data_IF_964846474649
#
_entry.id   IF_964846474649
#
_cell.length_a   1.000
_cell.length_b   1.000
_cell.length_c   1.000
_cell.angle_alpha   90.00
_cell.angle_beta   90.00
_cell.angle_gamma   90.00
#
_symmetry.space_group_name_H-M   'P 1'
#
loop_
_entity.id
_entity.type
_entity.pdbx_description
1 polymer ?
#
# COMPACT_ATOMS: atom_id res chain seq x y z
N UNK A 1 26.88 4.60 -8.41
CA UNK A 1 27.57 3.20 -7.45
C UNK A 1 26.40 2.35 -7.97
N UNK A 2 25.33 3.04 -8.32
CA UNK A 2 23.79 1.91 -8.29
C UNK A 2 24.09 0.39 -9.20
N UNK A 3 25.26 0.51 -10.50
CA UNK A 3 25.56 -0.30 -11.64
C UNK A 3 26.25 -1.69 -10.57
N UNK A 4 26.89 -1.15 -10.02
CA UNK A 4 28.08 -1.68 -9.39
C UNK A 4 27.28 -2.34 -7.71
N UNK A 5 25.92 -2.21 -7.38
CA UNK A 5 25.42 -2.80 -6.58
C UNK A 5 24.56 -3.54 -7.02
N UNK A 6 23.90 -3.46 -8.21
CA UNK A 6 23.15 -4.17 -8.87
C UNK A 6 23.93 -5.63 -9.37
N UNK A 7 25.09 -5.12 -9.88
CA UNK A 7 26.20 -6.80 -10.57
C UNK A 7 26.76 -7.15 -9.16
N UNK A 8 26.94 -6.51 -8.02
CA UNK A 8 26.88 -7.32 -7.04
C UNK A 8 25.94 -8.63 -6.35
N UNK A 9 24.32 -8.05 -6.60
CA UNK A 9 23.45 -8.81 -6.03
C UNK A 9 23.39 -10.03 -6.95
N UNK A 10 24.19 -10.59 -8.52
CA UNK A 10 24.51 -11.26 -9.09
C UNK A 10 24.89 -11.99 -8.58
N UNK A 11 26.07 -11.38 -7.78
CA UNK A 11 27.51 -12.59 -7.24
C UNK A 11 27.08 -12.98 -6.00
N UNK A 12 25.33 -12.28 -5.29
CA UNK A 12 24.78 -13.08 -3.88
C UNK A 12 23.67 -14.17 -4.99
N UNK A 13 23.49 -14.62 -5.85
CA UNK A 13 23.02 -15.59 -6.40
C UNK A 13 21.01 -14.72 -6.69
N UNK A 14 21.00 -13.77 -6.87
CA UNK A 14 19.70 -13.50 -7.85
C UNK A 14 19.80 -12.96 -9.13
N UNK A 15 18.77 -13.18 -9.73
CA UNK A 15 18.68 -12.68 -11.36
C UNK A 15 18.33 -11.29 -11.64
N UNK A 16 17.83 -11.04 -12.71
CA UNK A 16 17.57 -9.75 -13.48
C UNK A 16 15.99 -9.59 -13.23
N UNK A 17 15.24 -8.83 -13.25
CA UNK A 17 13.95 -8.54 -12.74
C UNK A 17 13.31 -6.73 -13.75
N UNK A 18 13.38 -7.05 -15.17
CA UNK A 18 13.26 -5.77 -15.64
C UNK A 18 12.82 -6.25 -17.56
N UNK A 19 12.08 -5.34 -17.74
CA UNK A 19 11.76 -5.81 -19.54
C UNK A 19 12.75 -4.65 -20.00
N UNK A 20 12.62 -4.68 -21.07
CA UNK A 20 13.26 -3.82 -22.26
C UNK A 20 11.83 -2.65 -22.20
N UNK A 21 12.22 -1.36 -22.01
CA UNK A 21 11.06 -0.63 -22.76
C UNK A 21 10.98 0.07 -24.35
N UNK A 22 11.21 -0.75 -25.52
CA UNK A 22 11.40 -0.03 -26.09
C UNK A 22 10.43 -1.80 -26.84
N UNK A 23 10.59 -2.72 -26.47
CA UNK A 23 9.96 -3.78 -27.32
C UNK A 23 8.82 -3.48 -28.15
N UNK A 24 9.16 -4.28 -28.82
CA UNK A 24 7.81 -4.93 -29.85
C UNK A 24 7.50 -5.99 -29.87
N UNK A 25 6.05 -6.89 -29.15
CA UNK A 25 5.20 -6.26 -28.65
C UNK A 25 5.57 -5.20 -27.37
N UNK A 26 5.11 -4.42 -26.91
CA UNK A 26 5.15 -3.55 -25.61
C UNK A 26 4.94 -4.40 -24.92
N UNK A 27 5.87 -4.54 -23.12
CA UNK A 27 5.84 -5.17 -22.29
C UNK A 27 6.17 -3.85 -21.15
N UNK A 28 4.99 -3.36 -20.08
CA UNK A 28 5.35 -2.98 -19.05
C UNK A 28 6.43 -3.24 -18.02
N UNK A 29 6.94 -2.19 -17.62
CA UNK A 29 8.22 -2.86 -16.58
C UNK A 29 7.58 -3.34 -15.50
N UNK A 30 8.79 -4.49 -14.73
CA UNK A 30 8.12 -5.58 -14.01
C UNK A 30 8.05 -4.62 -12.51
N UNK A 31 9.04 -4.13 -12.15
CA UNK A 31 9.29 -3.61 -10.88
C UNK A 31 9.24 -2.60 -10.83
N UNK A 32 10.15 -1.97 -11.37
CA UNK A 32 10.64 -0.50 -12.09
C UNK A 32 11.28 0.24 -11.01
N UNK A 33 11.57 1.35 -11.07
CA UNK A 33 12.02 2.18 -10.32
C UNK A 33 11.97 2.03 -8.50
N UNK A 34 11.46 0.80 -8.17
CA UNK A 34 11.09 0.38 -6.89
C UNK A 34 12.07 -0.76 -6.50
N UNK A 35 13.10 -1.08 -7.29
CA UNK A 35 14.18 -2.54 -6.71
C UNK A 35 15.18 -2.54 -7.76
N UNK A 36 16.35 -2.74 -7.19
CA UNK A 36 17.79 -2.70 -7.28
C UNK A 36 17.52 -3.51 -8.79
N UNK A 37 16.91 -4.78 -8.39
CA UNK A 37 17.10 -5.96 -9.44
C UNK A 37 16.22 -5.56 -10.44
N UNK A 38 16.06 -4.31 -11.08
CA UNK A 38 15.35 -3.91 -12.11
C UNK A 38 15.54 -2.55 -12.22
N UNK A 39 14.99 -1.33 -12.26
CA UNK A 39 15.57 -0.30 -13.22
C UNK A 39 15.71 1.10 -12.37
N UNK A 40 15.35 0.48 -10.61
CA UNK A 40 15.93 0.93 -9.49
C UNK A 40 17.49 1.39 -9.46
N UNK A 41 18.25 0.65 -10.17
CA UNK A 41 19.38 0.98 -10.10
C UNK A 41 19.77 2.29 -11.21
N UNK A 42 18.64 2.50 -11.84
CA UNK A 42 18.86 4.07 -13.03
C UNK A 42 18.46 5.12 -11.84
N UNK A 43 18.11 5.23 -10.92
CA UNK A 43 17.75 6.32 -10.18
C UNK A 43 18.90 7.03 -9.80
N UNK A 44 19.14 8.54 -8.92
CA UNK A 44 19.59 9.52 -9.57
C UNK A 44 19.00 11.05 -10.01
N UNK A 45 19.47 12.07 -10.21
CA UNK A 45 19.44 12.89 -10.26
C UNK A 45 19.40 13.03 -12.24
N UNK A 46 18.44 13.51 -12.65
CA UNK A 46 18.20 13.39 -14.18
C UNK A 46 18.03 11.66 -14.48
N UNK A 47 17.81 11.30 -13.67
CA UNK A 47 17.71 9.24 -14.18
C UNK A 47 17.81 9.01 -15.12
N UNK A 48 17.37 8.12 -16.43
CA UNK A 48 17.74 7.80 -17.46
C UNK A 48 18.85 8.85 -17.86
N UNK A 49 18.04 9.76 -18.31
CA UNK A 49 18.91 10.62 -19.14
C UNK A 49 20.05 10.88 -19.23
N UNK A 50 20.50 10.80 -17.77
CA UNK A 50 21.75 11.28 -17.63
C UNK A 50 22.85 10.22 -17.09
N UNK A 51 22.48 9.09 -17.36
CA UNK A 51 22.97 7.50 -16.94
C UNK A 51 24.68 7.62 -18.12
N UNK A 52 24.70 8.13 -19.06
CA UNK A 52 25.63 8.15 -20.36
C UNK A 52 27.11 8.69 -20.07
N UNK A 53 27.35 9.51 -18.53
CA UNK A 53 27.79 9.62 -18.35
C UNK A 53 29.24 8.71 -17.67
N UNK A 54 30.63 9.08 -17.85
CA UNK A 54 31.54 7.70 -17.41
C UNK A 54 32.19 8.36 -16.39
N UNK A 55 32.42 8.23 -15.29
CA UNK A 55 31.80 7.53 -14.54
C UNK A 55 29.72 8.40 -13.96
N UNK A 56 29.33 7.26 -13.95
CA UNK A 56 27.45 8.09 -14.36
C UNK A 56 27.68 9.39 -12.58
N UNK A 57 27.88 10.33 -12.88
CA UNK A 57 27.45 11.25 -11.59
C UNK A 57 25.74 11.52 -11.15
N UNK A 58 24.99 11.25 -11.85
CA UNK A 58 23.43 11.60 -12.00
C UNK A 58 22.94 10.45 -11.96
N UNK A 59 22.14 9.81 -12.80
CA UNK A 59 21.89 9.01 -13.19
C UNK A 59 22.62 7.88 -12.68
N UNK A 60 21.67 6.66 -12.01
CA UNK A 60 22.89 5.40 -11.27
C UNK A 60 23.65 5.80 -10.66
N UNK A 61 23.54 7.22 -9.91
CA UNK A 61 24.85 7.54 -8.71
C UNK A 61 24.44 7.17 -7.60
N UNK A 62 23.02 6.40 -7.42
CA UNK A 62 22.56 6.24 -5.87
C UNK A 62 21.15 5.27 -6.69
N UNK A 63 21.01 4.05 -6.58
CA UNK A 63 19.92 3.20 -6.95
C UNK A 63 18.81 3.10 -5.57
N UNK A 64 17.60 2.44 -5.65
CA UNK A 64 17.08 2.05 -4.82
C UNK A 64 17.46 1.11 -4.04
N UNK A 65 16.77 0.46 -2.76
CA UNK A 65 17.28 -0.53 -2.05
C UNK A 65 16.84 -1.53 -2.62
N UNK A 66 17.42 -2.60 -2.59
CA UNK A 66 16.38 -4.50 -2.85
C UNK A 66 14.77 -4.47 -2.20
N UNK A 67 14.39 -4.91 -2.76
CA UNK A 67 12.99 -5.45 -2.29
C UNK A 67 13.07 -6.41 -0.85
N UNK A 68 11.93 -6.23 -0.07
CA UNK A 68 12.34 -6.80 0.77
C UNK A 68 11.93 -8.67 0.68
N UNK A 69 11.46 -8.83 -0.59
CA UNK A 69 11.85 -10.03 -1.08
C UNK A 69 13.07 -10.37 -1.54
N UNK A 70 13.81 -9.01 -2.36
CA UNK A 70 14.78 -9.59 -2.45
C UNK A 70 16.09 -9.79 -1.63
N UNK A 71 15.95 -8.93 -0.53
CA UNK A 71 16.74 -9.13 0.93
C UNK A 71 16.76 -10.21 1.13
N UNK A 72 15.22 -11.15 1.12
CA UNK A 72 15.46 -12.43 1.82
C UNK A 72 15.48 -13.17 1.06
N UNK A 73 15.88 -13.60 -0.50
CA UNK A 73 16.38 -14.27 -0.68
C UNK A 73 17.79 -14.19 -1.00
N UNK A 74 18.82 -13.04 -1.29
CA UNK A 74 20.11 -12.97 -1.19
C UNK A 74 20.73 -13.12 0.31
N UNK A 75 19.59 -13.24 1.89
CA UNK A 75 19.98 -13.45 2.90
C UNK A 75 20.40 -12.58 3.85
N UNK A 76 19.87 -11.13 3.27
CA UNK A 76 20.08 -9.43 4.09
C UNK A 76 19.40 -9.60 4.98
N UNK A 77 17.87 -10.31 5.27
CA UNK A 77 17.47 -10.89 5.91
C UNK A 77 17.03 -11.85 6.23
N UNK A 78 16.46 -12.09 7.13
CA UNK A 78 15.77 -13.77 7.28
C UNK A 78 13.83 -13.79 8.05
N UNK A 79 13.65 -14.45 7.83
CA UNK A 79 12.02 -14.70 7.99
C UNK A 79 11.50 -13.88 9.55
N UNK A 80 12.01 -13.36 10.39
CA UNK A 80 12.34 -12.67 11.60
C UNK A 80 11.18 -11.19 10.73
N UNK A 81 12.01 -10.12 10.57
CA UNK A 81 10.64 -9.18 9.90
C UNK A 81 10.17 -9.06 9.10
N UNK A 82 9.14 -10.20 8.46
CA UNK A 82 8.53 -10.85 7.47
C UNK A 82 6.92 -11.46 8.28
N UNK A 83 6.27 -11.15 7.59
CA UNK A 83 4.80 -11.59 8.35
C UNK A 83 4.60 -12.79 7.45
N UNK A 84 4.81 -14.19 7.08
CA UNK A 84 4.42 -15.37 7.05
C UNK A 84 3.02 -15.66 6.84
N UNK A 85 2.33 -15.09 5.82
CA UNK A 85 0.77 -14.71 5.76
C UNK A 85 0.33 -16.37 4.67
N UNK A 86 -0.61 -17.25 5.05
CA UNK A 86 -1.52 -18.20 3.98
C UNK A 86 -2.60 -17.68 3.82
N UNK A 87 -2.89 -17.64 2.53
CA UNK A 87 -4.17 -17.11 1.80
C UNK A 87 -5.15 -18.16 2.50
N UNK A 88 -5.01 -19.55 2.62
CA UNK A 88 -6.20 -20.31 3.01
C UNK A 88 -6.64 -20.38 4.41
N UNK A 89 -5.47 -19.72 5.15
CA UNK A 89 -5.70 -19.90 6.73
C UNK A 89 -6.12 -18.11 7.17
N UNK A 90 -6.64 -17.23 6.41
CA UNK A 90 -7.20 -16.06 6.08
C UNK A 90 -8.51 -16.00 6.45
N UNK A 91 -8.86 -16.97 5.46
CA UNK A 91 -10.72 -17.39 5.83
C UNK A 91 -11.21 -18.27 7.10
N UNK A 92 -10.72 -18.26 7.85
CA UNK A 92 -10.29 -19.03 9.19
C UNK A 92 -10.04 -18.26 10.63
N UNK A 93 -8.94 -17.74 9.89
CA UNK A 93 -8.32 -16.77 11.18
C UNK A 93 -8.55 -15.58 11.38
N UNK A 94 -9.19 -14.74 10.45
CA UNK A 94 -9.56 -13.61 10.36
C UNK A 94 -8.33 -12.95 9.71
N UNK A 95 -8.74 -11.24 9.89
CA UNK A 95 -7.46 -10.65 9.44
C UNK A 95 -6.44 -10.86 9.83
N UNK A 96 -5.35 -10.58 8.90
CA UNK A 96 -4.03 -9.92 9.86
C UNK A 96 -3.70 -8.66 9.45
N UNK A 97 -3.35 -7.71 10.85
CA UNK A 97 -3.25 -6.04 11.01
C UNK A 97 -1.68 -6.10 11.31
N UNK A 98 -0.57 -5.55 10.83
CA UNK A 98 0.15 -4.91 11.12
C UNK A 98 1.11 -3.59 10.74
N UNK A 99 1.76 -2.69 11.81
CA UNK A 99 2.63 -2.00 11.47
C UNK A 99 3.78 -2.26 10.42
N UNK A 100 4.04 -1.64 9.39
CA UNK A 100 5.72 -2.16 8.55
C UNK A 100 6.32 -0.97 8.53
N UNK A 101 7.37 -1.09 9.33
CA UNK A 101 8.54 0.11 9.28
C UNK A 101 8.95 0.04 7.66
N UNK A 102 9.51 1.13 7.42
CA UNK A 102 9.72 1.47 5.76
C UNK A 102 11.09 0.63 6.01
N UNK A 103 11.39 0.17 4.56
CA UNK A 103 12.28 -1.28 4.34
C UNK A 103 13.78 -0.40 4.12
N UNK A 104 14.34 0.94 4.32
CA UNK A 104 15.17 1.30 4.56
C UNK A 104 15.99 1.31 5.92
N UNK A 105 15.34 1.16 6.82
CA UNK A 105 15.47 1.01 8.52
C UNK A 105 15.60 -0.07 8.90
N UNK A 106 16.14 -0.54 9.99
CA UNK A 106 16.52 -1.55 10.09
C UNK A 106 14.93 -2.17 11.57
N UNK A 107 13.97 -3.03 11.37
CA UNK A 107 13.27 -2.54 12.30
C UNK A 107 13.33 -3.31 13.62
N UNK A 108 14.37 -3.69 13.68
CA UNK A 108 14.78 -4.12 14.95
C UNK A 108 14.03 -5.67 15.32
N UNK A 109 14.59 -6.16 16.34
CA UNK A 109 14.33 -7.69 16.92
C UNK A 109 12.41 -7.96 17.20
N UNK A 110 12.16 -6.76 17.33
CA UNK A 110 10.02 -7.09 17.03
C UNK A 110 9.39 -6.11 16.15
N UNK A 111 9.81 -5.31 15.33
CA UNK A 111 9.49 -4.52 14.21
C UNK A 111 9.75 -5.39 12.68
N UNK A 112 8.36 -5.32 12.13
CA UNK A 112 7.65 -6.24 10.67
C UNK A 112 8.42 -4.67 9.76
N UNK A 113 9.12 -5.72 9.00
CA UNK A 113 9.37 -5.08 7.32
C UNK A 113 8.46 -5.57 5.94
N UNK A 114 7.65 -6.57 6.00
CA UNK A 114 6.66 -6.63 4.88
C UNK A 114 5.61 -7.99 5.48
N UNK A 115 5.26 -7.77 4.44
CA UNK A 115 3.94 -9.29 4.39
C UNK A 115 4.84 -10.22 3.35
N UNK A 116 4.51 -11.50 3.40
CA UNK A 116 4.55 -12.42 2.77
C UNK A 116 3.52 -13.64 2.40
N UNK A 117 2.25 -12.88 1.62
CA UNK A 117 1.06 -13.71 1.82
C UNK A 117 0.79 -14.93 0.78
N UNK A 118 1.54 -15.99 1.20
CA UNK A 118 1.83 -17.08 -0.17
C UNK A 118 0.50 -17.57 -0.60
N UNK A 119 -0.02 -17.97 -1.94
CA UNK A 119 -1.22 -18.62 -2.51
C UNK A 119 -1.19 -20.16 -2.62
N UNK A 120 -0.38 -20.40 -1.52
CA UNK A 120 0.10 -22.08 -1.33
C UNK A 120 0.15 -22.75 -1.91
N UNK A 121 -0.26 -24.12 -2.06
CA UNK A 121 -0.15 -25.17 -2.97
C UNK A 121 -1.33 -24.82 -4.59
N UNK A 122 -2.30 -24.49 -4.03
CA UNK A 122 -3.05 -23.85 -5.67
C UNK A 122 -2.71 -22.84 -6.21
N UNK A 123 -1.41 -22.14 -5.97
CA UNK A 123 -0.82 -20.80 -6.64
C UNK A 123 -1.68 -19.85 -7.28
N UNK A 124 -1.14 -18.77 -8.14
CA UNK A 124 -1.76 -18.12 -8.45
C UNK A 124 -3.43 -18.65 -8.93
N UNK A 125 -4.26 -17.81 -8.69
CA UNK A 125 -5.63 -18.14 -9.70
C UNK A 125 -6.18 -16.95 -10.45
N UNK A 126 -5.35 -16.32 -11.02
CA UNK A 126 -5.57 -14.62 -11.81
C UNK A 126 -5.76 -15.63 -13.20
N UNK A 127 -6.78 -15.17 -13.87
CA UNK A 127 -6.83 -15.72 -14.89
C UNK A 127 -5.97 -15.49 -15.94
N UNK A 128 -5.03 -16.29 -17.19
CA UNK A 128 -4.60 -16.40 -17.95
C UNK A 128 -4.48 -15.07 -18.69
N UNK A 129 -3.62 -14.19 -18.88
CA UNK A 129 -3.06 -13.37 -19.93
C UNK A 129 -1.89 -13.56 -20.99
N UNK A 130 -1.69 -13.04 -22.32
CA UNK A 130 -1.08 -13.13 -23.10
C UNK A 130 -0.23 -11.76 -23.32
N UNK A 131 1.54 -11.96 -22.75
CA UNK A 131 1.82 -11.04 -22.37
C UNK A 131 2.57 -10.43 -24.17
N UNK A 132 2.32 -11.22 -25.33
CA UNK A 132 2.57 -10.44 -26.57
C UNK A 132 1.30 -9.54 -27.26
N UNK A 133 -0.22 -9.60 -26.52
CA UNK A 133 -0.72 -8.72 -27.00
C UNK A 133 -1.44 -7.86 -26.13
N UNK A 134 -1.20 -8.47 -25.15
CA UNK A 134 -1.12 -7.32 -23.50
C UNK A 134 0.23 -7.11 -22.47
N UNK A 135 0.47 -5.60 -22.94
CA UNK A 135 1.48 -4.90 -22.27
C UNK A 135 1.70 -5.07 -20.33
N UNK A 136 0.33 -5.41 -19.99
CA UNK A 136 0.00 -5.37 -18.57
C UNK A 136 0.58 -6.75 -17.91
N UNK A 137 0.39 -7.93 -19.08
CA UNK A 137 0.54 -9.48 -18.31
C UNK A 137 1.66 -9.49 -17.99
N UNK A 138 1.12 -9.89 -16.69
CA UNK A 138 2.05 -10.54 -15.18
C UNK A 138 3.00 -11.34 -16.06
N UNK A 139 2.11 -12.14 -16.45
CA UNK A 139 2.57 -13.70 -16.93
C UNK A 139 2.09 -14.74 -16.47
N UNK A 140 1.91 -14.36 -14.70
CA UNK A 140 1.03 -15.59 -13.52
C UNK A 140 1.69 -16.29 -13.13
N UNK A 141 1.60 -17.80 -12.59
CA UNK A 141 2.25 -18.19 -11.90
C UNK A 141 3.12 -17.71 -10.74
N UNK A 142 2.56 -17.06 -9.92
CA UNK A 142 3.03 -16.70 -8.88
C UNK A 142 2.65 -17.54 -7.95
N UNK A 143 3.62 -17.48 -6.26
CA UNK A 143 3.41 -18.11 -5.16
C UNK A 143 2.45 -17.15 -4.48
N UNK A 144 3.34 -15.81 -4.38
CA UNK A 144 2.59 -14.77 -3.24
C UNK A 144 2.23 -13.40 -3.87
N UNK A 145 1.53 -12.56 -2.48
CA UNK A 145 1.68 -11.39 -2.67
C UNK A 145 3.04 -11.10 -1.76
N UNK A 146 3.50 -9.25 -2.02
CA UNK A 146 4.22 -8.77 -0.71
C UNK A 146 4.03 -7.76 -0.73
N UNK A 147 3.76 -6.87 0.69
CA UNK A 147 3.36 -5.66 1.03
C UNK A 147 5.02 -4.96 1.45
N UNK A 148 5.46 -3.81 0.96
CA UNK A 148 6.32 -3.49 1.84
C UNK A 148 6.27 -1.94 1.74
N UNK A 149 7.08 -1.21 3.04
CA UNK A 149 7.10 0.26 3.03
C UNK A 149 7.98 1.06 2.20
N UNK A 150 8.19 1.51 1.24
CA UNK A 150 9.24 2.40 0.89
C UNK A 150 9.40 4.06 1.06
N UNK A 151 10.00 4.60 1.91
CA UNK A 151 10.62 5.67 2.53
C UNK A 151 11.60 6.15 1.47
N UNK A 152 11.41 7.49 0.76
CA UNK A 152 12.40 8.27 0.69
C UNK A 152 13.84 8.64 1.38
N UNK A 153 14.23 7.58 1.77
CA UNK A 153 15.52 7.91 2.55
C UNK A 153 16.39 6.84 2.26
N UNK A 154 17.91 7.56 2.56
CA UNK A 154 18.92 6.41 2.28
C UNK A 154 18.86 6.07 0.73
N UNK A 155 19.39 4.64 0.04
CA UNK A 155 19.63 4.57 -1.04
C UNK A 155 18.26 4.74 -2.12
N UNK A 156 17.25 4.63 -0.95
CA UNK A 156 16.01 4.83 -1.37
C UNK A 156 15.19 6.28 -1.83
N UNK A 157 16.10 7.60 -1.38
CA UNK A 157 16.61 8.89 -1.90
C UNK A 157 15.77 9.12 -3.49
N UNK A 158 16.28 8.32 -3.71
CA UNK A 158 15.42 8.92 -5.67
C UNK A 158 14.58 7.73 -6.18
N UNK A 159 13.31 7.24 -5.24
CA UNK A 159 12.67 6.94 -5.42
C UNK A 159 11.67 7.75 -5.94
N UNK A 160 10.67 8.00 -6.62
CA UNK A 160 9.58 9.09 -7.07
C UNK A 160 8.82 9.44 -5.89
N UNK A 161 8.51 8.14 -5.36
CA UNK A 161 7.61 8.12 -4.13
C UNK A 161 7.90 7.74 -2.56
N UNK A 162 6.99 7.94 -1.75
CA UNK A 162 6.99 6.90 -0.34
C UNK A 162 5.72 6.65 -0.21
N UNK A 163 5.51 5.37 0.20
CA UNK A 163 4.46 4.51 0.41
C UNK A 163 4.51 2.91 0.65
N UNK A 164 3.22 2.18 0.18
CA UNK A 164 3.54 1.01 0.21
C UNK A 164 3.27 -0.31 -1.03
N UNK A 165 4.20 -0.78 -1.30
CA UNK A 165 4.11 -1.29 -2.61
C UNK A 165 3.92 -2.44 -2.39
N UNK A 166 2.80 -2.93 -3.30
CA UNK A 166 2.06 -4.35 -3.61
C UNK A 166 3.31 -4.87 -4.49
N UNK A 167 3.28 -6.32 -4.35
CA UNK A 167 3.75 -7.11 -5.59
C UNK A 167 3.57 -8.29 -5.72
N UNK A 168 3.27 -8.89 -6.77
CA UNK A 168 3.39 -10.27 -7.16
C UNK A 168 4.76 -11.19 -6.89
N UNK A 169 4.91 -12.33 -6.65
CA UNK A 169 6.42 -13.05 -6.61
C UNK A 169 6.51 -14.29 -6.27
N UNK A 170 7.18 -14.38 -7.08
CA UNK A 170 7.81 -16.09 -7.30
C UNK A 170 8.90 -16.43 -6.29
N UNK A 171 9.16 -17.72 -5.63
CA UNK A 171 9.88 -17.68 -4.46
C UNK A 171 11.27 -18.58 -5.46
N UNK A 172 11.02 -18.34 -7.03
CA UNK A 172 12.36 -18.50 -7.53
C UNK A 172 12.71 -17.56 -8.61
N UNK A 173 13.83 -16.76 -8.75
CA UNK A 173 13.92 -15.86 -9.89
C UNK A 173 14.50 -16.62 -11.05
N UNK A 174 14.43 -17.82 -11.07
CA UNK A 174 14.85 -18.56 -12.52
C UNK A 174 13.86 -18.36 -14.21
N UNK A 175 12.50 -17.54 -13.32
CA UNK A 175 11.10 -17.22 -14.59
C UNK A 175 11.23 -15.97 -14.58
N UNK A 176 11.83 -15.17 -15.41
CA UNK A 176 11.07 -13.55 -15.12
C UNK A 176 10.16 -13.80 -15.69
N UNK A 177 8.79 -12.65 -15.45
CA UNK A 177 9.10 -11.86 -14.20
C UNK A 177 8.98 -12.66 -12.79
N UNK A 178 9.93 -12.63 -11.93
CA UNK A 178 9.81 -13.11 -10.51
C UNK A 178 9.25 -12.27 -9.76
N UNK A 179 9.28 -10.74 -9.93
CA UNK A 179 8.29 -9.95 -9.03
C UNK A 179 7.61 -9.14 -9.73
N UNK A 180 6.51 -8.68 -9.46
CA UNK A 180 5.34 -8.18 -10.19
C UNK A 180 5.03 -6.87 -9.88
N UNK A 181 4.82 -5.51 -9.73
CA UNK A 181 4.44 -4.38 -9.01
C UNK A 181 3.07 -4.35 -9.34
N UNK A 182 2.17 -4.64 -8.26
CA UNK A 182 0.71 -3.77 -8.11
C UNK A 182 0.32 -2.60 -8.77
N UNK A 183 -0.14 -1.72 -9.39
CA UNK A 183 0.07 -0.47 -9.70
C UNK A 183 -1.01 0.24 -9.20
N UNK A 184 -1.10 1.19 -8.55
CA UNK A 184 -2.43 1.98 -8.26
C UNK A 184 -2.61 2.82 -9.01
N UNK A 185 -2.37 2.95 -10.09
CA UNK A 185 -2.35 4.03 -11.23
C UNK A 185 -2.22 3.47 -12.49
N UNK A 186 -3.11 2.45 -13.01
CA UNK A 186 -2.59 1.47 -14.27
C UNK A 186 -2.34 2.29 -15.19
N UNK A 187 -3.01 3.35 -15.22
CA UNK A 187 -3.01 4.26 -17.08
C UNK A 187 -1.30 4.76 -17.43
N UNK A 188 -1.68 4.73 -17.96
CA UNK A 188 -0.54 5.71 -18.86
C UNK A 188 0.12 7.05 -18.25
N UNK A 189 1.01 7.15 -17.56
CA UNK A 189 1.15 8.06 -16.46
C UNK A 189 1.40 9.88 -17.44
N UNK A 190 1.88 9.21 -18.77
CA UNK A 190 1.57 10.59 -19.82
C UNK A 190 2.84 11.78 -19.72
N UNK A 191 3.68 11.32 -18.97
CA UNK A 191 4.94 12.08 -18.61
C UNK A 191 5.36 12.20 -20.17
N UNK A 192 6.13 13.17 -20.48
CA UNK A 192 6.70 13.64 -21.72
C UNK A 192 8.33 13.34 -21.21
N UNK A 193 8.71 12.48 -22.33
CA UNK A 193 10.36 12.06 -21.91
C UNK A 193 11.36 12.82 -22.65
N UNK A 194 10.50 13.24 -23.98
CA UNK A 194 11.77 14.43 -24.34
C UNK A 194 11.01 15.04 -25.76
N UNK A 195 11.79 16.35 -26.09
CA UNK A 195 11.10 16.64 -27.62
C UNK A 195 12.33 16.54 -28.68
N UNK A 196 11.53 15.95 -29.84
CA UNK A 196 12.32 16.40 -31.11
C UNK A 196 12.97 17.43 -31.53
N UNK A 197 14.03 17.85 -32.18
CA UNK A 197 14.17 19.08 -32.80
C UNK A 197 13.29 19.83 -33.58
N UNK A 198 11.84 19.30 -34.23
CA UNK A 198 10.69 20.01 -34.87
C UNK A 198 10.06 20.11 -33.84
N UNK A 199 10.32 19.75 -32.49
CA UNK A 199 8.92 20.27 -31.45
C UNK A 199 7.87 19.20 -30.59
N UNK A 200 8.49 17.94 -31.54
CA UNK A 200 7.25 16.74 -31.07
C UNK A 200 7.51 16.76 -29.51
N UNK A 201 6.61 16.63 -29.34
CA UNK A 201 6.64 15.63 -28.22
C UNK A 201 7.17 14.19 -28.28
N UNK A 202 7.86 13.23 -27.16
CA UNK A 202 7.39 12.08 -27.08
C UNK A 202 7.28 11.80 -25.75
N UNK A 203 6.36 10.57 -25.48
CA UNK A 203 6.22 10.09 -24.22
C UNK A 203 6.97 9.27 -23.79
N UNK A 204 6.78 9.19 -22.46
CA UNK A 204 7.75 7.59 -22.10
C UNK A 204 6.81 6.63 -22.63
N UNK A 205 7.10 5.22 -22.66
CA UNK A 205 6.41 4.01 -23.84
C UNK A 205 5.83 3.49 -22.21
N UNK A 206 4.78 2.68 -22.68
CA UNK A 206 4.63 1.55 -21.49
C UNK A 206 5.24 0.96 -21.53
N UNK A 207 6.68 0.12 -21.66
CA UNK A 207 7.48 -0.43 -21.24
C UNK A 207 8.91 0.37 -19.99
N UNK A 208 8.62 1.70 -20.58
CA UNK A 208 9.51 2.49 -19.19
C UNK A 208 9.30 2.22 -17.85
N UNK A 209 10.10 2.21 -17.52
CA UNK A 209 10.10 1.76 -15.73
C UNK A 209 9.14 3.17 -15.13
N UNK A 210 9.66 4.34 -15.76
CA UNK A 210 8.77 5.62 -15.16
C UNK A 210 7.38 5.63 -14.79
N UNK A 211 6.89 4.48 -15.45
CA UNK A 211 4.95 4.46 -15.38
C UNK A 211 4.78 3.79 -14.38
N UNK A 212 5.96 3.35 -13.37
CA UNK A 212 5.51 3.02 -12.21
C UNK A 212 5.93 3.99 -11.32
N UNK A 213 5.83 5.44 -11.77
CA UNK A 213 6.56 6.54 -10.58
C UNK A 213 5.18 6.37 -9.50
N UNK A 214 4.18 6.46 -9.69
CA UNK A 214 3.07 6.91 -8.84
C UNK A 214 2.22 5.38 -8.47
N UNK A 215 2.91 4.32 -8.38
CA UNK A 215 2.54 2.91 -8.48
C UNK A 215 2.10 2.41 -7.35
N UNK A 216 2.87 3.73 -5.91
CA UNK A 216 2.42 3.29 -4.76
C UNK A 216 1.03 3.43 -4.16
N UNK A 217 0.83 2.79 -3.04
CA UNK A 217 -0.36 2.35 -2.19
C UNK A 217 -0.42 3.45 -1.22
N UNK A 218 -1.41 4.26 -0.93
CA UNK A 218 -1.42 6.01 0.23
C UNK A 218 -2.46 5.07 0.77
N UNK A 219 -2.36 5.24 2.43
CA UNK A 219 -3.54 5.85 3.41
C UNK A 219 -4.14 6.70 3.16
N UNK A 220 -5.80 7.25 2.77
CA UNK A 220 -6.91 8.17 3.17
C UNK A 220 -7.17 8.20 1.96
N UNK A 221 -8.18 8.67 2.09
CA UNK A 221 -8.85 9.11 0.98
C UNK A 221 -8.00 10.78 0.36
N UNK A 222 -8.61 10.81 -1.39
CA UNK A 222 -7.57 11.91 -1.73
C UNK A 222 -5.98 11.93 -1.52
N UNK A 223 -5.39 10.89 -1.14
CA UNK A 223 -3.80 10.73 -0.95
C UNK A 223 -2.92 10.64 -2.49
N UNK A 224 -3.90 10.85 -3.87
CA UNK A 224 -3.38 10.72 -4.61
C UNK A 224 -2.95 9.16 -5.34
N UNK A 225 -3.68 8.46 -4.74
CA UNK A 225 -3.59 7.46 -4.99
C UNK A 225 -4.40 6.01 -4.25
N UNK A 226 -4.67 5.28 -4.55
CA UNK A 226 -5.23 3.73 -4.36
C UNK A 226 -4.99 3.49 -2.69
N UNK A 227 -6.06 3.30 -2.02
CA UNK A 227 -5.73 2.57 -0.25
C UNK A 227 -5.87 1.35 -0.16
N UNK A 228 -6.43 0.84 -1.15
CA UNK A 228 -7.16 -0.96 -1.01
C UNK A 228 -6.86 -1.73 -2.19
N UNK A 229 -6.34 -3.30 -1.96
CA UNK A 229 -6.30 -3.55 -3.63
C UNK A 229 -7.15 -5.09 -3.10
N UNK A 230 -8.25 -4.90 -3.92
CA UNK A 230 -8.76 -6.17 -4.18
C UNK A 230 -8.46 -7.76 -5.30
N UNK A 231 -8.13 -8.56 -4.63
CA UNK A 231 -7.57 -9.80 -5.86
C UNK A 231 -9.06 -10.93 -5.79
N UNK A 232 -10.00 -10.75 -6.53
CA UNK A 232 -11.07 -11.87 -6.89
C UNK A 232 -10.60 -13.52 -6.90
N UNK A 233 -10.12 -13.09 -8.18
CA UNK A 233 -9.56 -14.35 -8.76
C UNK A 233 -8.80 -15.11 -7.37
N UNK A 234 -8.20 -14.14 -6.57
CA UNK A 234 -7.12 -14.64 -5.59
C UNK A 234 -7.82 -14.94 -4.02
N UNK A 235 -8.93 -14.25 -4.11
CA UNK A 235 -9.64 -13.86 -2.84
C UNK A 235 -9.54 -13.34 -1.92
N UNK A 236 -8.63 -12.39 -2.03
CA UNK A 236 -8.03 -11.47 -1.24
C UNK A 236 -8.20 -10.12 -1.57
N UNK A 237 -7.96 -9.44 -0.42
CA UNK A 237 -8.37 -8.01 -0.45
C UNK A 237 -7.71 -7.27 0.59
N UNK A 238 -6.18 -6.29 0.76
CA UNK A 238 -5.07 -5.63 1.10
C UNK A 238 -5.82 -4.24 1.49
N UNK A 239 -5.50 -3.92 2.57
CA UNK A 239 -5.77 -2.47 3.01
C UNK A 239 -4.15 -1.99 3.30
N UNK A 240 -4.75 -0.02 3.05
CA UNK A 240 -3.59 0.67 3.00
C UNK A 240 -4.00 1.24 4.58
N UNK A 241 -4.22 1.30 5.70
CA UNK A 241 -4.86 1.06 6.93
C UNK A 241 -4.66 2.68 7.14
N UNK A 242 -3.37 2.75 7.99
CA UNK A 242 -2.93 4.27 8.82
C UNK A 242 -1.73 4.44 8.07
N UNK A 243 -1.00 5.56 8.79
CA UNK A 243 0.23 5.97 8.39
C UNK A 243 0.93 7.05 9.21
N UNK A 244 2.23 6.74 9.83
CA UNK A 244 2.75 7.62 10.78
C UNK A 244 4.54 8.01 10.29
N UNK A 245 4.65 9.06 11.08
CA UNK A 245 6.16 9.33 11.69
C UNK A 245 7.04 9.15 12.92
N UNK A 246 7.42 8.22 13.17
CA UNK A 246 8.26 8.41 14.34
C UNK A 246 8.62 9.50 15.23
N UNK A 247 9.26 9.56 16.20
CA UNK A 247 10.49 10.20 16.44
C UNK A 247 11.73 10.74 15.81
N UNK A 248 11.95 9.35 15.21
CA UNK A 248 13.35 9.54 14.37
C UNK A 248 12.76 9.64 13.16
N UNK A 249 11.48 10.16 12.44
CA UNK A 249 11.08 10.83 11.28
C UNK A 249 11.09 8.97 10.39
N UNK A 250 10.88 7.84 10.66
CA UNK A 250 11.14 6.69 10.11
C UNK A 250 9.41 6.51 9.61
N UNK A 251 9.19 6.09 8.43
CA UNK A 251 7.66 5.81 8.12
C UNK A 251 7.53 4.67 8.42
N UNK A 252 6.46 4.74 8.67
CA UNK A 252 5.60 3.44 9.10
C UNK A 252 4.07 3.62 8.92
N UNK A 253 3.58 2.25 8.21
CA UNK A 253 2.07 2.06 7.53
C UNK A 253 1.66 1.09 8.46
N UNK A 254 0.46 1.22 9.00
CA UNK A 254 -0.65 -0.04 9.22
C UNK A 254 -1.43 -0.66 8.05
N UNK A 255 -0.86 -1.69 7.94
CA UNK A 255 -1.48 -2.72 7.00
C UNK A 255 -2.20 -3.79 7.39
N UNK A 256 -3.17 -4.02 6.22
CA UNK A 256 -4.34 -5.28 6.32
C UNK A 256 -4.00 -6.04 5.53
N UNK A 257 -4.67 -7.52 5.92
CA UNK A 257 -5.08 -8.58 4.51
C UNK A 257 -5.86 -9.45 5.30
N UNK A 258 -7.40 -9.44 4.28
CA UNK A 258 -8.27 -10.58 4.58
C UNK A 258 -8.80 -11.48 3.32
N UNK A 259 -9.20 -12.62 3.89
CA UNK A 259 -10.04 -13.39 2.58
C UNK A 259 -11.04 -12.09 1.93
N UNK A 260 -11.26 -12.61 0.97
CA UNK A 260 -12.68 -11.93 0.44
C UNK A 260 -14.07 -12.98 1.37
N UNK A 261 -13.50 -14.39 1.06
CA UNK A 261 -14.69 -15.34 1.76
C UNK A 261 -14.17 -15.43 3.07
N UNK A 262 -14.67 -15.88 3.98
CA UNK A 262 -14.80 -16.12 5.32
C UNK A 262 -13.95 -15.16 6.12
N UNK A 263 -14.18 -15.18 7.48
CA UNK A 263 -13.68 -14.36 8.77
C UNK A 263 -13.05 -15.13 9.72
N UNK A 264 -13.24 -16.15 9.75
CA UNK A 264 -13.10 -17.17 11.04
C UNK A 264 -14.64 -17.30 11.88
N UNK A 265 -14.48 -18.05 12.89
CA UNK A 265 -15.55 -17.78 13.81
C UNK A 265 -15.60 -17.01 15.23
N UNK A 266 -14.77 -16.05 15.24
CA UNK A 266 -14.65 -14.57 15.89
C UNK A 266 -15.94 -14.20 15.43
N UNK A 267 -16.30 -13.64 16.82
CA UNK A 267 -17.59 -12.82 16.93
C UNK A 267 -17.15 -10.91 16.58
N UNK A 268 -18.02 -10.19 15.60
CA UNK A 268 -17.77 -8.76 15.90
C UNK A 268 -18.36 -8.45 15.78
N UNK A 269 -18.32 -6.98 16.02
CA UNK A 269 -18.67 -5.94 17.31
C UNK A 269 -17.77 -4.69 16.68
N UNK A 270 -18.81 -3.14 16.34
CA UNK A 270 -18.32 -2.18 16.62
C UNK A 270 -19.41 -1.15 17.24
N UNK A 271 -18.68 -0.38 17.97
CA UNK A 271 -19.46 1.13 18.75
C UNK A 271 -18.60 2.22 17.96
N UNK A 272 -19.48 3.23 18.15
CA UNK A 272 -18.92 4.51 18.02
C UNK A 272 -19.50 5.91 18.97
N UNK A 273 -18.48 6.19 19.80
CA UNK A 273 -18.84 7.58 20.66
C UNK A 273 -19.79 8.30 20.17
N UNK A 274 -20.69 9.59 20.31
CA UNK A 274 -20.89 10.92 20.53
C UNK A 274 -19.19 11.47 19.86
N UNK A 275 -19.52 11.96 18.65
CA UNK A 275 -18.11 12.61 17.97
C UNK A 275 -18.77 14.04 18.58
N UNK A 276 -17.25 14.42 19.31
CA UNK A 276 -16.59 15.79 19.90
C UNK A 276 -15.75 16.85 18.68
N UNK A 277 -16.28 17.97 18.81
CA UNK A 277 -15.41 19.20 17.73
C UNK A 277 -14.21 19.10 18.52
N UNK A 278 -13.25 18.70 17.47
CA UNK A 278 -11.49 19.33 18.11
C UNK A 278 -11.61 20.70 17.87
N UNK A 279 -11.93 21.48 19.33
CA UNK A 279 -11.71 23.17 19.19
C UNK A 279 -12.11 23.67 18.36
N UNK A 280 -13.40 24.57 18.37
CA UNK A 280 -13.79 25.05 17.13
C UNK A 280 -14.03 26.83 17.85
N UNK A 281 -13.83 27.45 16.72
CA UNK A 281 -13.64 29.01 17.16
C UNK A 281 -14.92 29.17 15.21
N UNK A 282 -15.57 30.23 15.36
CA UNK A 282 -15.86 30.83 13.95
C UNK A 282 -15.42 30.62 12.82
N UNK A 283 -13.69 31.11 13.39
CA UNK A 283 -13.02 31.52 12.23
C UNK A 283 -12.09 30.08 11.70
N UNK A 284 -12.39 29.29 12.26
CA UNK A 284 -11.74 27.61 12.21
C UNK A 284 -12.61 27.24 11.23
N UNK A 285 -14.22 27.39 11.08
CA UNK A 285 -15.09 26.88 10.16
C UNK A 285 -14.66 26.67 8.83
N UNK A 286 -15.07 28.61 8.59
CA UNK A 286 -14.87 28.90 7.22
C UNK A 286 -13.17 29.27 6.88
N UNK A 287 -11.99 28.86 7.40
CA UNK A 287 -11.24 28.66 6.75
C UNK A 287 -10.55 27.74 6.97
N UNK A 288 -10.31 26.48 7.92
CA UNK A 288 -9.58 25.39 8.32
C UNK A 288 -10.37 23.90 8.35
N UNK A 289 -11.78 24.56 8.47
CA UNK A 289 -12.36 23.21 8.89
C UNK A 289 -12.31 22.82 10.41
N UNK A 290 -12.97 22.03 10.75
CA UNK A 290 -13.03 21.24 12.01
C UNK A 290 -13.12 20.60 11.74
N UNK A 291 -12.37 19.15 12.91
CA UNK A 291 -12.43 17.71 13.16
C UNK A 291 -13.95 17.59 14.13
N UNK A 292 -14.88 16.31 13.39
CA UNK A 292 -15.31 15.44 14.55
C UNK A 292 -15.04 14.85 14.53
N UNK A 293 -14.74 14.47 15.99
CA UNK A 293 -13.56 13.19 16.61
C UNK A 293 -14.49 12.44 17.19
N UNK A 294 -14.17 10.52 16.69
CA UNK A 294 -15.50 9.93 17.12
C UNK A 294 -14.30 8.36 18.01
N UNK A 295 -14.32 8.09 19.16
CA UNK A 295 -13.76 6.79 19.70
C UNK A 295 -14.52 5.75 18.70
N UNK A 296 -13.81 4.65 18.25
CA UNK A 296 -14.47 3.36 17.54
C UNK A 296 -13.35 2.63 18.01
N UNK A 297 -14.54 1.57 19.15
CA UNK A 297 -14.33 0.36 19.75
C UNK A 297 -14.72 -0.86 19.39
N UNK A 298 -13.70 -1.65 18.68
CA UNK A 298 -13.85 -3.46 18.29
C UNK A 298 -14.33 -4.12 19.70
N UNK A 299 -16.04 -4.40 19.58
CA UNK A 299 -16.05 -4.78 20.72
C UNK A 299 -16.53 -6.66 20.43
N UNK A 300 -16.09 -6.46 19.34
CA UNK A 300 -15.72 -8.14 19.01
C UNK A 300 -15.01 -9.44 19.98
N UNK A 301 -14.98 -10.54 19.76
CA UNK A 301 -14.51 -11.07 20.71
C UNK A 301 -13.96 -11.88 19.97
N UNK A 302 -12.63 -12.93 20.07
CA UNK A 302 -11.60 -13.64 19.28
C UNK A 302 -12.17 -15.00 19.80
N UNK A 303 -12.15 -15.79 18.35
CA UNK A 303 -12.88 -17.11 18.45
C UNK A 303 -11.44 -17.88 18.60
N UNK A 304 -11.41 -19.51 19.27
CA UNK A 304 -9.99 -20.10 19.44
C UNK A 304 -9.72 -20.26 17.44
N UNK A 305 -9.33 -19.83 16.97
CA UNK A 305 -8.44 -20.57 15.48
C UNK A 305 -7.08 -22.07 15.84
N UNK A 306 -7.60 -22.46 15.03
CA UNK A 306 -6.55 -23.83 14.91
C UNK A 306 -5.83 -24.05 13.39
N UNK A 307 -6.08 -22.32 12.60
CA UNK A 307 -5.64 -21.98 11.36
C UNK A 307 -4.04 -22.24 11.22
N UNK A 308 -3.60 -22.99 9.99
CA UNK A 308 -2.08 -22.62 10.53
C UNK A 308 -1.62 -21.98 9.39
N UNK A 309 -1.38 -20.70 9.62
CA UNK A 309 -0.55 -19.72 9.26
C UNK A 309 1.06 -20.41 9.49
N UNK A 310 1.95 -19.82 8.12
CA UNK A 310 3.47 -20.81 8.00
C UNK A 310 4.42 -20.22 9.23
N UNK A 311 3.59 -19.47 10.09
CA UNK A 311 4.18 -18.55 11.59
C UNK A 311 3.27 -18.16 12.40
N UNK A 312 3.88 -18.60 13.49
CA UNK A 312 2.80 -17.72 14.45
C UNK A 312 2.24 -16.46 14.51
N UNK A 313 0.80 -16.23 13.94
CA UNK A 313 0.69 -14.86 13.69
C UNK A 313 -0.09 -14.65 14.65
N UNK A 314 -0.49 -14.92 16.15
CA UNK A 314 -1.34 -14.71 16.95
C UNK A 314 -1.52 -13.15 17.30
N UNK A 315 -0.12 -12.68 17.81
CA UNK A 315 0.38 -11.23 17.90
C UNK A 315 -0.55 -9.98 16.42
N UNK A 316 -1.19 -10.61 16.03
CA UNK A 316 -1.04 -9.61 14.31
C UNK A 316 -2.71 -10.06 13.92
N UNK A 317 -3.04 -11.25 14.55
CA UNK A 317 -4.88 -11.41 14.49
C UNK A 317 -5.71 -11.05 15.46
N UNK A 318 -6.97 -11.30 15.76
CA UNK A 318 -7.93 -10.45 16.67
C UNK A 318 -8.74 -9.39 16.72
N UNK A 319 -7.73 -8.90 15.02
CA UNK A 319 -8.30 -7.34 14.93
C UNK A 319 -9.23 -6.86 13.93
N UNK A 320 -10.17 -6.43 13.74
CA UNK A 320 -11.56 -6.23 12.43
C UNK A 320 -10.54 -4.79 11.74
N UNK A 321 -11.23 -4.73 10.60
CA UNK A 321 -10.81 -3.41 9.97
C UNK A 321 -12.58 -2.89 9.32
N UNK A 322 -12.37 -1.80 10.22
CA UNK A 322 -14.10 -1.04 9.51
C UNK A 322 -13.32 0.18 8.46
N UNK A 323 -14.67 -0.10 7.74
CA UNK A 323 -14.97 0.88 6.44
C UNK A 323 -15.82 2.11 7.19
N UNK A 324 -15.40 2.97 6.89
CA UNK A 324 -15.68 4.16 7.47
C UNK A 324 -16.77 5.28 5.85
N UNK A 325 -17.54 5.57 5.97
CA UNK A 325 -18.79 6.95 5.34
C UNK A 325 -19.09 7.83 6.35
N UNK A 326 -19.17 9.05 5.68
CA UNK A 326 -19.75 10.52 6.69
C UNK A 326 -20.49 11.39 5.50
N UNK A 327 -21.54 11.54 5.91
CA UNK A 327 -22.38 12.51 5.67
C UNK A 327 -22.80 13.42 6.64
N UNK A 328 -23.19 14.76 6.05
CA UNK A 328 -23.63 16.11 7.01
C UNK A 328 -25.33 16.34 6.10
N UNK A 329 -26.14 16.58 6.96
CA UNK A 329 -27.47 17.03 6.49
C UNK A 329 -27.18 18.74 6.47
N UNK A 330 -27.98 19.44 5.76
CA UNK A 330 -27.93 20.88 5.38
C UNK A 330 -26.72 21.39 4.04
N UNK A 331 -27.36 21.73 3.18
CA UNK A 331 -26.72 22.69 2.40
C UNK A 331 -26.09 23.46 3.13
N UNK A 332 -24.85 24.00 1.94
CA UNK A 332 -23.39 25.18 3.04
C UNK A 332 -22.70 24.40 3.92
N UNK A 333 -23.27 23.19 3.85
CA UNK A 333 -21.93 22.73 4.56
C UNK A 333 -21.49 21.77 3.75
N UNK A 334 -19.48 21.24 4.06
CA UNK A 334 -18.76 20.30 3.54
C UNK A 334 -18.48 19.10 4.63
N UNK A 335 -18.53 17.96 4.08
CA UNK A 335 -18.03 16.96 4.71
C UNK A 335 -16.83 16.31 4.17
N UNK A 336 -15.80 15.65 4.57
CA UNK A 336 -14.59 14.74 4.27
C UNK A 336 -14.40 13.94 5.06
N UNK A 337 -13.95 12.70 4.73
CA UNK A 337 -13.46 11.26 5.60
C UNK A 337 -12.41 11.51 5.20
N UNK A 338 -11.16 12.14 5.70
CA UNK A 338 -9.76 11.56 5.71
C UNK A 338 -9.08 10.51 5.35
N UNK A 339 -9.86 9.34 6.48
CA UNK A 339 -9.42 8.14 5.81
C UNK A 339 -10.59 7.46 6.01
N UNK A 340 -10.88 6.42 4.91
CA UNK A 340 -11.96 5.44 4.29
C UNK A 340 -12.00 4.39 5.85
N UNK A 341 -10.86 4.19 6.23
CA UNK A 341 -10.16 2.98 6.87
C UNK A 341 -10.21 3.35 8.16
N UNK A 342 -10.50 2.01 9.37
CA UNK A 342 -9.58 1.92 10.69
C UNK A 342 -9.45 0.79 11.34
N UNK A 343 -8.87 0.56 12.17
CA UNK A 343 -8.44 -0.84 12.38
C UNK A 343 -8.36 -0.56 14.34
N UNK A 344 -8.84 -2.04 14.75
CA UNK A 344 -8.80 -1.70 16.10
C UNK A 344 -8.76 -3.22 16.44
N UNK A 345 -7.66 -3.80 17.69
CA UNK A 345 -7.99 -4.97 18.12
C UNK A 345 -8.92 -5.29 19.02
N UNK A 346 -9.85 -6.44 19.11
CA UNK A 346 -10.58 -6.97 19.90
C UNK A 346 -10.93 -6.16 21.64
N UNK A 347 -11.71 -5.71 21.41
CA UNK A 347 -11.24 -4.58 23.14
C UNK A 347 -11.17 -3.47 22.79
N UNK A 348 -9.99 -3.53 22.01
CA UNK A 348 -9.45 -2.12 21.50
C UNK A 348 -9.84 -0.95 20.94
N UNK A 349 -9.70 -0.03 21.12
CA UNK A 349 -10.19 1.50 20.55
C UNK A 349 -8.79 2.64 19.64
N UNK A 350 -10.09 2.47 18.86
CA UNK A 350 -8.73 3.72 17.85
C UNK A 350 -9.58 5.34 17.55
N UNK A 351 -9.15 6.16 17.15
CA UNK A 351 -9.74 7.39 16.94
C UNK A 351 -10.26 7.88 15.30
N UNK A 352 -11.27 7.88 15.32
CA UNK A 352 -11.81 8.17 13.78
C UNK A 352 -11.89 9.85 13.63
N UNK A 353 -11.75 10.38 12.69
CA UNK A 353 -11.81 11.89 12.42
C UNK A 353 -12.82 12.36 10.94
N UNK A 354 -13.53 12.94 11.09
CA UNK A 354 -14.33 13.48 10.11
C UNK A 354 -13.80 15.02 9.81
N UNK A 355 -13.53 15.52 9.19
CA UNK A 355 -13.51 17.22 8.72
C UNK A 355 -14.32 17.39 7.79
N UNK A 356 -15.06 18.70 8.44
CA UNK A 356 -15.58 19.47 8.31
C UNK A 356 -15.80 20.59 8.21
N UNK A 357 -16.57 21.46 7.09
CA UNK A 357 -15.92 22.43 6.41
C UNK A 357 -17.69 23.71 5.90
N UNK A 358 -17.68 24.93 6.50
CA UNK A 358 -18.01 25.85 6.49
C UNK A 358 -18.08 26.25 4.52
N UNK A 359 -19.08 25.90 4.14
CA UNK A 359 -19.72 26.31 2.88
C UNK A 359 -20.05 27.84 2.57
N UNK A 360 -20.51 28.28 0.95
CA UNK A 360 -21.39 28.98 0.95
C UNK A 360 -22.93 28.46 1.62
N UNK A 361 -23.61 29.69 2.17
CA UNK A 361 -24.87 29.32 2.92
C UNK A 361 -25.12 28.80 4.29
N UNK A 362 -23.58 28.56 4.69
CA UNK A 362 -23.69 27.56 6.19
C UNK A 362 -24.62 28.80 7.57
N UNK A 363 -25.70 28.66 7.59
CA UNK A 363 -26.48 29.40 8.67
C UNK A 363 -27.16 28.75 9.38
N UNK A 364 -27.31 27.76 9.37
CA UNK A 364 -27.81 26.28 10.21
C UNK A 364 -27.18 25.86 10.34
N UNK A 365 -27.33 24.92 12.21
CA UNK A 365 -26.50 24.08 12.54
C UNK A 365 -26.90 22.93 11.65
N UNK A 366 -25.61 21.89 11.60
CA UNK A 366 -25.29 20.69 10.63
C UNK A 366 -25.00 19.44 11.55
N UNK A 367 -25.36 18.12 11.20
CA UNK A 367 -25.26 17.10 11.97
C UNK A 367 -24.49 16.01 11.20
N UNK A 368 -23.29 15.95 11.50
CA UNK A 368 -22.49 14.89 10.93
C UNK A 368 -22.72 13.52 11.01
N UNK A 369 -23.09 12.68 10.18
CA UNK A 369 -22.94 11.15 10.35
C UNK A 369 -21.82 10.38 10.19
N UNK A 370 -21.22 9.71 10.74
CA UNK A 370 -20.24 8.62 10.67
C UNK A 370 -20.62 7.33 10.59
N UNK A 371 -20.81 6.50 9.82
CA UNK A 371 -20.56 4.91 9.75
C UNK A 371 -19.59 4.24 10.24
N UNK A 372 -19.54 3.30 11.08
CA UNK A 372 -18.74 2.15 10.79
C UNK A 372 -19.08 0.97 10.33
N UNK A 373 -18.42 -0.11 9.34
CA UNK A 373 -19.13 -0.58 8.79
C UNK A 373 -17.91 -1.98 8.85
N UNK A 374 -18.06 -3.20 9.82
CA UNK A 374 -16.86 -4.36 9.75
C UNK A 374 -16.49 -4.83 8.00
N UNK A 375 -15.38 -4.65 7.99
CA UNK A 375 -15.18 -5.94 6.89
C UNK A 375 -14.83 -7.31 7.15
N UNK A 376 -15.14 -7.66 8.12
CA UNK A 376 -15.26 -9.02 8.44
C UNK A 376 -16.48 -9.79 8.80
N UNK A 377 -17.48 -8.55 8.97
CA UNK A 377 -18.76 -8.86 8.99
C UNK A 377 -19.82 -7.87 8.59
N UNK A 378 -20.36 -7.50 7.25
CA UNK A 378 -20.73 -6.36 6.39
C UNK A 378 -22.26 -5.94 7.13
N UNK A 379 -22.87 -6.99 7.90
CA UNK A 379 -24.10 -6.69 8.72
C UNK A 379 -23.94 -6.28 10.18
N UNK A 380 -22.51 -6.10 10.73
CA UNK A 380 -21.94 -5.51 11.89
C UNK A 380 -21.71 -4.23 11.68
N UNK A 381 -22.34 -2.97 12.09
CA UNK A 381 -22.29 -1.73 11.52
C UNK A 381 -22.87 -0.66 12.57
N UNK A 382 -22.34 0.78 12.51
CA UNK A 382 -23.12 1.62 13.66
C UNK A 382 -22.94 2.59 13.13
N UNK A 383 -23.72 3.56 13.97
CA UNK A 383 -23.90 5.40 13.30
C UNK A 383 -24.05 6.01 13.71
N UNK A 384 -22.98 7.11 14.55
CA UNK A 384 -23.11 8.15 15.49
C UNK A 384 -23.06 9.51 14.85
N UNK A 385 -23.40 10.95 15.60
CA UNK A 385 -23.43 11.84 15.06
C UNK A 385 -22.34 12.93 15.81
N UNK A 386 -22.09 14.01 15.13
CA UNK A 386 -21.30 15.35 15.78
C UNK A 386 -22.19 16.52 15.04
N UNK A 387 -22.88 17.28 16.20
CA UNK A 387 -23.01 18.75 15.85
C UNK A 387 -22.46 19.61 15.94
N UNK A 388 -22.61 20.31 14.81
CA UNK A 388 -21.72 21.84 14.31
C UNK A 388 -22.73 22.80 14.07
N UNK A 389 -21.89 23.89 14.55
CA UNK A 389 -22.70 25.13 14.73
C UNK A 389 -22.15 26.07 14.14
N UNK A 390 -22.53 27.40 13.68
CA UNK A 390 -21.71 28.25 12.57
C UNK A 390 -20.66 29.22 13.64
#
# INVERSE_FOLDING_TARGET
MATFAHELSHLLGIGDNYNNPFSDPARRSYTGPWSMLSRGSFNGPGGPHTRWQIPPLQGASMGSLHTVRDKHQIQLIDDTPILQISRAALAESGPVVAELTARSVDPGTSGIMGFNISFDAQGDLSPACNVTTDPFCDGGRYNNYNLEVIDRMGADSFCPDSGVMISKTKNSDRQQPFQWTIDANPQDIEVIDFYLPNGTARYLTIGDYRQLADALFHAGTRSGSEFEHVDEPNGLHMYIIDTRRDNSSVLHYTVGVRALAGSGASKYGVELSEGTIESASASSLTGAGVFCSFSLENTGAAANSTSAHPQNLSAYLGSDIYRLSAEIDFEGWRVELPNALAAAKFGEKTTVKVAVGAGEGYLTEATVSLTATSESDPSVKTTKTCTVSP
#
